data_IF_303493262815
#
_entry.id   IF_303493262815
#
_cell.length_a   1.000
_cell.length_b   1.000
_cell.length_c   1.000
_cell.angle_alpha   90.00
_cell.angle_beta   90.00
_cell.angle_gamma   90.00
#
_symmetry.space_group_name_H-M   'P 1'
#
loop_
_entity.id
_entity.type
_entity.pdbx_description
1 polymer ?
#
# COMPACT_ATOMS: atom_id res chain seq x y z
N UNK A 1 -52.24 -16.70 -3.99
CA UNK A 1 -51.82 -16.30 -3.55
C UNK A 1 -50.49 -16.60 -4.10
N UNK A 2 -49.37 -15.80 -4.51
CA UNK A 2 -48.12 -16.52 -5.00
C UNK A 2 -46.80 -16.13 -4.22
N UNK A 3 -46.55 -16.84 -3.66
CA UNK A 3 -45.25 -16.35 -2.88
C UNK A 3 -43.89 -15.77 -3.70
N UNK A 4 -43.70 -14.69 -2.31
CA UNK A 4 -42.24 -13.85 -3.13
C UNK A 4 -40.90 -14.60 -3.43
N UNK A 5 -40.57 -14.29 -4.66
CA UNK A 5 -39.70 -15.22 -4.42
C UNK A 5 -38.07 -14.18 -4.04
N UNK A 6 -37.05 -15.36 -3.40
CA UNK A 6 -36.20 -14.49 -2.40
C UNK A 6 -35.31 -13.82 -3.55
N UNK A 7 -34.62 -12.58 -3.25
CA UNK A 7 -34.10 -11.71 -4.15
C UNK A 7 -32.69 -12.00 -4.18
N UNK A 8 -31.86 -12.08 -5.74
CA UNK A 8 -30.79 -12.79 -5.87
C UNK A 8 -29.91 -11.65 -4.88
N UNK A 9 -28.84 -12.28 -4.20
CA UNK A 9 -27.79 -11.45 -3.55
C UNK A 9 -27.13 -10.75 -4.71
N UNK A 10 -26.60 -9.98 -4.87
CA UNK A 10 -26.14 -9.06 -5.64
C UNK A 10 -24.70 -9.26 -5.60
N UNK A 11 -23.79 -10.24 -6.00
CA UNK A 11 -22.41 -10.87 -5.94
C UNK A 11 -21.55 -9.30 -6.15
N UNK A 12 -20.74 -8.86 -4.75
CA UNK A 12 -20.00 -7.90 -5.20
C UNK A 12 -18.93 -8.22 -6.04
N UNK A 13 -18.26 -7.51 -7.00
CA UNK A 13 -17.60 -7.68 -7.67
C UNK A 13 -16.44 -8.54 -7.43
N UNK A 14 -15.71 -9.75 -7.87
CA UNK A 14 -14.55 -10.38 -7.51
C UNK A 14 -13.54 -9.52 -8.31
N UNK A 15 -12.75 -8.75 -7.28
CA UNK A 15 -11.29 -8.21 -7.83
C UNK A 15 -11.05 -9.00 -8.95
N UNK A 16 -10.77 -8.50 -10.35
CA UNK A 16 -9.94 -9.18 -11.44
C UNK A 16 -8.53 -9.40 -11.04
N UNK A 17 -7.75 -9.93 -10.91
CA UNK A 17 -6.62 -10.95 -10.63
C UNK A 17 -5.74 -10.77 -11.97
N UNK A 18 -5.43 -8.69 -11.86
CA UNK A 18 -4.09 -8.29 -12.31
C UNK A 18 -3.31 -8.41 -11.48
N UNK A 19 -2.77 -9.09 -11.10
CA UNK A 19 -1.14 -9.60 -10.35
C UNK A 19 -0.71 -8.87 -10.92
N UNK A 20 0.06 -7.83 -10.54
CA UNK A 20 1.47 -6.92 -10.74
C UNK A 20 2.19 -7.44 -9.93
N UNK A 21 3.30 -8.13 -10.25
CA UNK A 21 4.12 -8.11 -9.00
C UNK A 21 4.04 -7.54 -7.50
N UNK A 22 4.24 -8.44 -6.91
CA UNK A 22 4.37 -7.83 -5.37
C UNK A 22 5.97 -7.54 -4.75
N UNK A 23 5.70 -6.13 -4.68
CA UNK A 23 6.96 -5.26 -4.29
C UNK A 23 7.64 -5.68 -2.69
N UNK A 24 8.61 -5.98 -2.48
CA UNK A 24 9.08 -6.28 -0.74
C UNK A 24 10.31 -5.28 0.11
N UNK A 25 9.69 -4.47 1.19
CA UNK A 25 10.68 -4.01 1.79
C UNK A 25 11.05 -4.38 3.04
N UNK A 26 11.95 -4.26 3.45
CA UNK A 26 12.48 -4.29 5.00
C UNK A 26 12.25 -3.14 5.88
N UNK A 27 11.80 -3.13 7.20
CA UNK A 27 11.65 -2.60 8.14
C UNK A 27 12.11 -2.91 10.00
N UNK A 28 12.77 -2.03 10.11
CA UNK A 28 13.30 -2.16 11.64
C UNK A 28 12.60 -1.49 12.57
N UNK A 29 11.73 -1.79 13.66
CA UNK A 29 11.18 -1.18 14.57
C UNK A 29 12.25 -0.76 15.42
N UNK A 30 12.37 0.76 15.60
CA UNK A 30 13.34 1.33 16.40
C UNK A 30 12.43 1.94 17.49
N UNK A 31 13.37 2.32 18.43
CA UNK A 31 12.50 3.00 19.59
C UNK A 31 11.72 4.04 19.17
N UNK A 32 11.49 4.88 18.46
CA UNK A 32 10.47 6.03 18.07
C UNK A 32 9.59 5.25 17.73
N UNK A 33 9.40 4.42 16.80
CA UNK A 33 8.55 3.92 16.06
C UNK A 33 7.32 3.10 17.42
N UNK A 34 7.99 3.14 18.22
CA UNK A 34 7.07 2.49 19.41
C UNK A 34 6.00 2.98 20.47
N UNK A 35 5.75 2.85 21.47
CA UNK A 35 4.62 3.63 22.59
C UNK A 35 5.42 3.26 23.74
N UNK A 36 4.28 4.20 24.59
CA UNK A 36 4.83 3.54 26.00
C UNK A 36 4.70 2.08 26.37
N UNK A 37 3.36 1.46 25.63
CA UNK A 37 3.48 -0.17 26.11
C UNK A 37 4.88 -0.99 25.10
N UNK A 38 5.50 -0.25 24.54
CA UNK A 38 6.73 -1.10 23.30
C UNK A 38 6.21 -2.15 22.71
N UNK A 39 4.85 -1.08 21.66
CA UNK A 39 4.47 -1.79 20.57
C UNK A 39 4.41 -0.71 19.49
N UNK A 40 4.56 -1.03 18.47
CA UNK A 40 4.75 0.28 17.55
C UNK A 40 3.14 0.63 17.73
N UNK A 41 3.36 2.01 17.89
CA UNK A 41 2.27 3.09 17.64
C UNK A 41 1.38 2.99 16.09
N UNK A 42 -0.06 2.54 16.78
CA UNK A 42 -0.48 2.30 15.53
C UNK A 42 -0.38 2.73 14.16
N UNK A 43 -0.33 4.08 14.01
CA UNK A 43 0.02 5.07 13.09
C UNK A 43 1.18 5.50 12.32
N UNK A 44 2.51 4.72 12.98
CA UNK A 44 3.55 4.12 12.38
C UNK A 44 3.59 2.99 11.40
N UNK A 45 2.63 2.26 11.27
CA UNK A 45 2.85 1.45 10.18
C UNK A 45 2.33 2.42 9.23
N UNK A 46 2.20 3.63 8.72
CA UNK A 46 1.22 4.09 7.82
C UNK A 46 2.62 5.40 7.50
N UNK A 47 3.97 5.09 7.72
CA UNK A 47 5.67 5.46 7.82
C UNK A 47 5.84 4.21 7.04
N UNK A 48 5.61 3.30 7.51
CA UNK A 48 6.23 1.70 7.01
C UNK A 48 5.64 1.81 5.53
N UNK A 49 4.39 1.67 5.11
CA UNK A 49 3.97 1.57 4.26
C UNK A 49 4.05 3.12 3.16
N UNK A 50 4.75 3.90 3.46
CA UNK A 50 5.10 4.84 2.74
C UNK A 50 6.24 5.28 2.22
N UNK A 51 7.13 4.34 3.22
CA UNK A 51 8.35 3.86 2.93
C UNK A 51 8.45 3.23 1.85
N UNK A 52 7.77 1.81 1.56
CA UNK A 52 7.88 0.81 0.56
C UNK A 52 7.06 1.19 -0.26
N UNK A 53 6.18 1.83 -0.42
CA UNK A 53 5.88 2.83 -1.40
C UNK A 53 6.96 3.48 -2.30
N UNK A 54 7.64 4.19 -1.69
CA UNK A 54 8.72 5.40 -2.21
C UNK A 54 9.96 4.30 -2.81
N UNK A 55 9.92 3.41 -2.03
CA UNK A 55 11.36 2.60 -2.46
C UNK A 55 10.85 1.82 -3.54
N UNK A 56 9.69 1.26 -3.74
CA UNK A 56 9.26 0.50 -4.76
C UNK A 56 9.30 1.28 -5.76
N UNK A 57 8.77 2.52 -6.06
CA UNK A 57 8.78 3.79 -6.93
C UNK A 57 10.27 4.03 -7.60
N UNK A 58 11.05 3.84 -6.04
CA UNK A 58 12.49 3.96 -6.87
C UNK A 58 13.30 2.76 -7.58
N UNK A 59 12.73 1.82 -7.21
CA UNK A 59 13.00 0.49 -7.62
C UNK A 59 12.77 0.58 -9.32
N UNK A 60 11.82 1.35 -10.09
CA UNK A 60 11.43 0.97 -10.78
C UNK A 60 11.69 2.26 -11.36
N UNK A 61 13.13 3.41 -10.95
CA UNK A 61 13.73 4.17 -11.61
C UNK A 61 12.39 5.05 -11.73
N UNK A 62 11.68 5.71 -10.94
CA UNK A 62 10.78 6.73 -10.22
C UNK A 62 11.14 7.22 -8.87
N UNK A 63 11.61 8.39 -8.90
CA UNK A 63 12.32 9.09 -7.87
C UNK A 63 11.28 10.70 -8.02
N UNK A 64 10.21 10.58 -6.37
CA UNK A 64 8.96 11.33 -6.41
C UNK A 64 9.60 12.55 -6.76
N UNK A 65 10.92 12.80 -6.00
CA UNK A 65 11.28 14.58 -5.96
C UNK A 65 12.08 14.70 -7.75
N UNK A 66 12.34 13.53 -8.11
CA UNK A 66 12.79 14.18 -9.41
C UNK A 66 11.30 14.64 -10.54
N UNK A 67 10.64 13.70 -10.42
CA UNK A 67 9.20 13.76 -11.44
C UNK A 67 8.74 15.16 -10.47
N UNK A 68 8.44 15.66 -9.59
CA UNK A 68 8.05 16.89 -8.80
C UNK A 68 8.80 17.88 -9.89
N UNK A 69 10.32 17.42 -9.92
CA UNK A 69 10.73 19.43 -10.28
C UNK A 69 10.85 18.47 -11.90
N UNK A 70 10.90 17.62 -12.69
CA UNK A 70 10.60 17.67 -14.30
C UNK A 70 9.37 17.30 -14.67
N UNK A 71 8.56 16.70 -14.36
CA UNK A 71 6.97 16.55 -14.83
C UNK A 71 6.08 17.67 -13.91
N UNK A 72 6.16 18.29 -13.06
CA UNK A 72 5.55 18.79 -12.33
C UNK A 72 4.48 18.03 -11.30
N UNK A 73 4.45 16.67 -11.55
CA UNK A 73 3.19 16.34 -10.71
C UNK A 73 3.97 15.47 -9.51
N UNK A 74 3.27 15.30 -8.68
CA UNK A 74 3.30 14.48 -7.11
C UNK A 74 2.22 13.18 -6.74
N UNK A 75 2.34 12.01 -6.55
CA UNK A 75 1.13 11.01 -5.73
C UNK A 75 0.63 11.75 -4.36
N UNK A 76 -0.12 12.04 -4.35
CA UNK A 76 -0.96 12.35 -2.65
C UNK A 76 -1.85 11.71 -2.19
N UNK A 77 -2.01 11.16 -0.67
CA UNK A 77 -2.66 10.06 -0.22
C UNK A 77 -4.30 10.67 0.18
N UNK A 78 -4.91 9.96 -0.52
CA UNK A 78 -6.27 10.50 -0.85
C UNK A 78 -7.18 10.01 0.48
N UNK A 79 -7.40 8.75 0.56
CA UNK A 79 -7.49 7.35 1.38
C UNK A 79 -6.88 6.27 1.98
N UNK A 80 -7.48 5.97 3.51
CA UNK A 80 -6.35 5.17 4.09
C UNK A 80 -7.59 4.00 4.76
N UNK A 81 -7.43 3.09 4.43
CA UNK A 81 -8.09 2.05 5.23
C UNK A 81 -7.29 0.63 5.94
N UNK A 82 -6.76 1.29 6.70
CA UNK A 82 -5.78 0.22 7.73
C UNK A 82 -6.75 -0.81 8.81
N UNK A 83 -6.27 -2.27 8.71
CA UNK A 83 -6.43 -3.21 9.90
C UNK A 83 -5.26 -3.61 10.96
N UNK A 84 -5.50 -3.75 11.86
CA UNK A 84 -4.73 -4.20 12.64
C UNK A 84 -4.71 -5.54 13.78
N UNK A 85 -4.12 -6.52 13.23
CA UNK A 85 -4.17 -7.90 13.64
C UNK A 85 -3.20 -8.49 15.31
N UNK A 86 -1.82 -7.56 14.64
CA UNK A 86 -0.65 -8.21 15.78
C UNK A 86 -0.25 -7.20 16.13
N UNK A 87 0.38 -6.86 17.41
CA UNK A 87 1.82 -5.59 17.42
C UNK A 87 3.20 -6.45 17.19
N UNK A 88 3.97 -5.70 16.11
CA UNK A 88 5.23 -5.58 16.31
C UNK A 88 5.73 -5.00 17.59
N UNK A 89 6.93 -4.65 17.94
CA UNK A 89 7.79 -4.86 18.91
C UNK A 89 9.41 -3.89 18.79
N UNK A 90 9.72 -3.66 19.67
CA UNK A 90 10.91 -3.04 19.48
C UNK A 90 11.38 -3.89 18.86
N UNK A 91 13.01 -3.68 17.99
CA UNK A 91 13.54 -5.07 17.01
C UNK A 91 13.28 -5.71 16.26
N UNK A 92 11.86 -6.05 16.10
CA UNK A 92 11.60 -6.73 15.10
C UNK A 92 11.26 -6.08 13.69
N UNK A 93 11.82 -7.13 13.09
CA UNK A 93 12.25 -7.05 11.43
C UNK A 93 10.42 -7.41 10.92
N UNK A 94 10.14 -6.54 9.71
CA UNK A 94 9.04 -6.18 9.44
C UNK A 94 9.38 -6.58 7.77
N UNK A 95 8.81 -7.35 7.04
CA UNK A 95 8.54 -7.33 6.01
C UNK A 95 7.26 -7.04 5.14
N UNK A 96 7.68 -5.60 4.49
CA UNK A 96 6.17 -5.00 4.50
C UNK A 96 6.10 -5.00 2.81
N UNK A 97 5.05 -5.22 1.84
CA UNK A 97 4.20 -5.37 0.56
C UNK A 97 3.86 -3.95 -0.11
N UNK A 98 4.18 -3.95 -0.95
CA UNK A 98 3.01 -2.82 -1.96
C UNK A 98 2.50 -3.88 -3.26
N UNK A 99 1.48 -3.58 -3.80
CA UNK A 99 1.05 -4.29 -5.31
C UNK A 99 0.08 -3.02 -5.39
N UNK A 100 -0.18 -3.00 -7.01
CA UNK A 100 -1.21 -2.00 -7.41
C UNK A 100 -2.56 -2.90 -7.24
N UNK A 101 -3.84 -2.61 -6.39
CA UNK A 101 -5.11 -3.73 -6.48
C UNK A 101 -5.72 -2.93 -7.59
N UNK A 102 -6.14 -1.64 -7.55
CA UNK A 102 -6.81 -1.17 -8.63
C UNK A 102 -6.07 0.18 -9.66
N UNK A 103 -6.12 0.31 -10.87
CA UNK A 103 -5.76 1.41 -11.42
C UNK A 103 -6.66 2.36 -12.17
N UNK A 104 -6.81 3.64 -11.89
CA UNK A 104 -7.84 4.76 -12.61
C UNK A 104 -6.54 5.68 -13.42
N UNK A 105 -7.06 6.68 -14.14
CA UNK A 105 -6.12 7.67 -14.77
C UNK A 105 -5.91 8.75 -14.01
N UNK A 106 -6.28 8.54 -12.78
CA UNK A 106 -5.71 9.85 -11.79
C UNK A 106 -5.67 9.65 -10.42
N UNK A 107 -5.42 8.15 -10.30
CA UNK A 107 -5.41 7.63 -8.84
C UNK A 107 -5.22 5.98 -9.27
N UNK A 108 -4.49 5.33 -7.96
CA UNK A 108 -4.38 4.18 -7.52
C UNK A 108 -4.60 3.60 -6.13
N UNK A 109 -5.33 2.34 -6.07
CA UNK A 109 -5.47 1.89 -4.65
C UNK A 109 -3.64 1.00 -4.33
N UNK A 110 -3.35 0.54 -3.75
CA UNK A 110 -2.35 0.17 -3.34
C UNK A 110 -2.59 -1.11 -2.02
N UNK A 111 -2.43 -1.89 -2.10
CA UNK A 111 -2.75 -3.19 -1.10
C UNK A 111 -1.23 -3.16 -0.73
N UNK A 112 -1.41 -3.77 0.56
CA UNK A 112 -0.02 -3.44 2.00
C UNK A 112 -0.26 -4.38 2.64
N UNK A 113 0.99 -4.74 3.33
CA UNK A 113 0.51 -5.53 4.31
C UNK A 113 1.99 -5.72 5.37
N UNK A 114 2.07 -5.61 6.28
CA UNK A 114 3.43 -5.41 7.35
C UNK A 114 3.47 -6.91 7.76
N UNK A 115 4.25 -8.20 7.36
CA UNK A 115 4.15 -9.38 8.47
C UNK A 115 5.79 -9.55 9.34
N UNK A 116 5.64 -9.82 10.08
CA UNK A 116 6.76 -10.32 10.92
C UNK A 116 7.57 -11.05 9.79
N UNK A 117 9.07 -11.14 9.57
CA UNK A 117 9.99 -11.60 8.73
C UNK A 117 10.97 -12.94 9.85
N UNK A 118 11.01 -12.51 10.74
CA UNK A 118 11.46 -13.80 12.32
C UNK A 118 10.79 -14.81 11.69
N UNK A 119 10.52 -15.81 11.18
CA UNK A 119 9.78 -17.08 11.23
C UNK A 119 9.37 -17.64 13.01
N UNK A 120 7.90 -17.83 12.86
CA UNK A 120 7.77 -18.36 13.97
C UNK A 120 8.17 -19.78 14.46
N UNK A 121 8.13 -20.67 15.83
CA UNK A 121 8.95 -21.92 15.64
C UNK A 121 8.00 -22.89 14.78
N UNK A 122 6.85 -22.32 13.84
CA UNK A 122 6.01 -23.12 13.06
C UNK A 122 6.44 -22.96 11.66
N UNK A 123 7.38 -22.01 11.58
CA UNK A 123 8.39 -21.14 9.92
C UNK A 123 6.80 -20.37 9.60
N UNK A 124 6.20 -19.84 10.17
CA UNK A 124 5.32 -18.75 9.72
C UNK A 124 5.48 -17.57 9.91
N UNK A 125 4.92 -16.10 8.79
CA UNK A 125 5.55 -15.17 9.33
C UNK A 125 3.88 -14.10 9.37
N UNK A 126 3.89 -13.82 10.79
CA UNK A 126 2.61 -13.39 11.11
C UNK A 126 1.82 -12.18 10.39
N UNK A 127 0.66 -12.18 9.66
CA UNK A 127 0.17 -11.19 9.45
C UNK A 127 0.27 -10.10 10.47
N UNK A 128 0.65 -8.78 10.27
CA UNK A 128 0.46 -7.51 11.58
C UNK A 128 -0.41 -6.63 11.32
N UNK A 129 -0.71 -6.66 10.32
CA UNK A 129 -1.21 -5.21 9.97
C UNK A 129 -1.47 -5.18 8.08
N UNK A 130 -2.45 -4.75 7.83
CA UNK A 130 -2.66 -4.56 6.25
C UNK A 130 -3.81 -3.30 5.72
N UNK A 131 -3.39 -2.69 4.92
CA UNK A 131 -3.46 -1.68 4.53
C UNK A 131 -3.93 -1.45 2.73
N UNK A 132 -5.58 -0.60 2.38
CA UNK A 132 -5.47 -0.16 1.38
C UNK A 132 -5.40 1.33 1.02
N UNK A 133 -4.41 1.72 0.49
CA UNK A 133 -3.87 3.26 0.45
C UNK A 133 -4.13 3.61 -1.10
N UNK A 134 -5.20 4.69 -0.96
CA UNK A 134 -5.44 5.35 -2.23
C UNK A 134 -4.45 6.45 -2.77
N UNK A 135 -4.01 6.59 -3.61
CA UNK A 135 -2.87 7.98 -3.70
C UNK A 135 -3.60 8.52 -5.42
N UNK A 136 -3.61 9.93 -5.23
CA UNK A 136 -3.80 10.63 -6.41
C UNK A 136 -3.21 11.01 -6.62
N UNK A 137 -2.85 11.56 -8.16
CA UNK A 137 -1.51 12.23 -8.83
C UNK A 137 -2.28 13.56 -8.93
N UNK A 138 -1.49 14.32 -8.32
CA UNK A 138 -1.95 16.25 -8.99
C UNK A 138 -0.80 16.77 -9.65
N UNK A 139 -0.66 17.86 -9.91
CA UNK A 139 0.05 19.13 -10.13
C UNK A 139 0.41 19.39 -8.65
N UNK A 140 1.53 19.66 -8.99
CA UNK A 140 2.33 19.85 -7.74
C UNK A 140 2.37 21.25 -6.75
N UNK A 141 2.12 22.51 -7.97
CA UNK A 141 1.64 23.78 -7.74
C UNK A 141 -0.06 24.06 -7.40
N UNK A 142 -0.52 23.24 -7.81
CA UNK A 142 -2.16 23.42 -8.05
C UNK A 142 -3.06 23.27 -6.94
N UNK A 143 -2.01 21.35 -6.56
CA UNK A 143 -2.65 20.44 -5.94
C UNK A 143 -3.72 19.98 -6.77
N UNK A 144 -4.49 20.12 -8.15
CA UNK A 144 -5.53 19.76 -8.84
C UNK A 144 -5.37 18.21 -9.13
N UNK A 145 -6.12 17.44 -9.58
CA UNK A 145 -6.15 16.31 -9.88
C UNK A 145 -5.76 16.02 -11.41
N UNK A 146 -4.77 15.17 -11.87
CA UNK A 146 -4.18 15.12 -13.48
C UNK A 146 -3.63 13.36 -13.57
N UNK A 147 -4.15 13.23 -14.69
CA UNK A 147 -3.75 11.94 -15.27
C UNK A 147 -2.16 11.80 -14.94
N UNK A 148 -1.83 10.24 -14.13
CA UNK A 148 -1.08 10.07 -14.02
C UNK A 148 -0.17 9.47 -15.64
N UNK A 149 1.26 9.95 -15.38
CA UNK A 149 2.05 9.44 -16.65
C UNK A 149 2.14 8.20 -17.12
N UNK A 150 1.85 8.38 -18.41
CA UNK A 150 1.19 6.86 -19.00
C UNK A 150 2.68 5.81 -18.60
N UNK A 151 3.95 6.27 -18.14
CA UNK A 151 5.40 6.08 -18.43
C UNK A 151 5.34 5.33 -16.53
N UNK A 152 4.76 5.88 -15.67
CA UNK A 152 4.41 5.32 -13.90
C UNK A 152 3.38 4.12 -14.41
N UNK A 153 2.67 4.39 -15.06
CA UNK A 153 1.51 3.30 -14.97
C UNK A 153 1.65 1.86 -15.39
N UNK A 154 2.95 2.65 -16.86
CA UNK A 154 3.28 1.01 -18.04
C UNK A 154 4.29 0.38 -16.88
N UNK A 155 5.68 0.99 -15.64
CA UNK A 155 6.62 0.60 -14.75
C UNK A 155 5.46 -0.05 -13.78
N UNK A 156 4.54 0.55 -12.73
CA UNK A 156 3.35 -0.30 -12.10
C UNK A 156 3.27 -1.19 -12.17
N UNK A 157 2.99 -1.57 -13.42
CA UNK A 157 2.08 -2.66 -14.29
C UNK A 157 2.85 -4.05 -14.44
N UNK A 158 3.82 -3.48 -15.05
CA UNK A 158 5.06 -4.69 -15.62
C UNK A 158 5.08 -5.42 -15.04
N UNK A 159 5.22 -6.78 -15.57
CA UNK A 159 5.36 -8.24 -14.42
C UNK A 159 6.99 -8.31 -14.27
N UNK A 160 7.33 -8.59 -12.88
CA UNK A 160 8.25 -9.09 -11.84
C UNK A 160 9.22 -9.37 -12.96
#
# INVERSE_FOLDING_TARGET
MTAPQPNRSEAAPVPSERAGATFQWTVRVYWEDTDAGGIVFYANYLKFFERARTEWLRALGVEQQRLRDEVGGMFVVTSTQVKYHRPARLDDLLLVTARVLEAGRASLTIDQTARLQAPTADGDSPLLCEGHIRIGWVDAASMRPQRIPPAILDALNAPG
#
